data_IF_287746685488
#
_entry.id   IF_287746685488
#
_cell.length_a   1.000
_cell.length_b   1.000
_cell.length_c   1.000
_cell.angle_alpha   90.00
_cell.angle_beta   90.00
_cell.angle_gamma   90.00
#
_symmetry.space_group_name_H-M   'P 1'
#
loop_
_entity.id
_entity.type
_entity.pdbx_description
1 polymer ?
#
# COMPACT_ATOMS: atom_id res chain seq x y z
N UNK A 1 -17.56 6.45 -6.69
CA UNK A 1 -18.73 6.74 -7.83
C UNK A 1 -18.41 5.93 -9.47
N UNK A 2 -17.63 6.07 -10.07
CA UNK A 2 -17.27 5.50 -11.63
C UNK A 2 -17.11 4.25 -11.56
N UNK A 3 -16.16 3.82 -10.70
CA UNK A 3 -15.93 2.15 -10.62
C UNK A 3 -16.95 1.42 -10.46
N UNK A 4 -17.76 1.29 -9.50
CA UNK A 4 -18.54 0.39 -9.20
C UNK A 4 -19.87 0.67 -10.24
N UNK A 5 -19.88 1.78 -11.07
CA UNK A 5 -20.50 1.61 -12.41
C UNK A 5 -19.70 1.13 -13.60
N UNK A 6 -18.73 1.34 -13.05
CA UNK A 6 -18.03 0.42 -14.58
C UNK A 6 -17.94 -1.08 -14.32
N UNK A 7 -18.16 -1.89 -13.27
CA UNK A 7 -18.38 -3.19 -13.07
C UNK A 7 -19.84 -3.31 -12.90
N UNK A 8 -20.57 -3.16 -12.55
CA UNK A 8 -22.42 -2.90 -13.28
C UNK A 8 -22.31 -3.37 -14.28
N UNK A 9 -21.78 -2.49 -15.79
CA UNK A 9 -21.87 -2.30 -17.16
C UNK A 9 -20.90 -3.84 -17.11
N UNK A 10 -20.08 -4.27 -16.47
CA UNK A 10 -18.80 -5.11 -17.72
C UNK A 10 -20.02 -6.24 -17.14
N UNK A 11 -20.44 -6.51 -15.89
CA UNK A 11 -21.17 -7.72 -15.25
C UNK A 11 -22.56 -7.87 -16.15
N UNK A 12 -23.03 -7.06 -16.72
CA UNK A 12 -24.46 -7.26 -17.64
C UNK A 12 -23.58 -7.62 -19.30
N UNK A 13 -22.97 -7.09 -19.43
CA UNK A 13 -22.18 -7.56 -21.14
C UNK A 13 -21.97 -8.95 -20.82
N UNK A 14 -21.10 -9.42 -19.37
CA UNK A 14 -20.49 -11.00 -19.55
C UNK A 14 -21.64 -11.58 -19.37
N UNK A 15 -22.73 -11.82 -18.61
CA UNK A 15 -23.80 -12.27 -18.64
C UNK A 15 -24.69 -12.95 -19.75
N UNK A 16 -24.37 -11.75 -20.88
CA UNK A 16 -24.89 -11.88 -22.22
C UNK A 16 -24.23 -12.59 -23.55
N UNK A 17 -23.10 -12.64 -22.85
CA UNK A 17 -21.87 -13.20 -24.31
C UNK A 17 -20.98 -13.95 -24.45
N UNK A 18 -21.48 -15.44 -22.91
CA UNK A 18 -21.03 -16.31 -22.90
C UNK A 18 -19.07 -16.50 -22.71
N UNK A 19 -18.72 -15.36 -22.70
CA UNK A 19 -17.22 -15.29 -22.56
C UNK A 19 -16.71 -16.20 -21.66
N UNK A 20 -16.88 -16.37 -20.54
CA UNK A 20 -16.30 -17.10 -19.31
C UNK A 20 -15.74 -18.33 -20.10
N UNK A 21 -16.53 -19.28 -20.59
CA UNK A 21 -16.35 -20.40 -21.19
C UNK A 21 -14.70 -20.75 -21.98
N UNK A 22 -14.36 -19.78 -23.08
CA UNK A 22 -12.82 -19.52 -23.93
C UNK A 22 -11.84 -19.52 -22.72
N UNK A 23 -11.68 -19.05 -21.66
CA UNK A 23 -11.24 -18.53 -20.90
C UNK A 23 -10.23 -19.31 -19.72
N UNK A 24 -8.74 -19.31 -19.63
CA UNK A 24 -8.32 -20.49 -18.83
C UNK A 24 -8.33 -19.49 -17.53
N UNK A 25 -7.87 -20.70 -16.51
CA UNK A 25 -8.31 -20.92 -15.24
C UNK A 25 -7.84 -19.52 -14.48
N UNK A 26 -6.49 -18.95 -14.90
CA UNK A 26 -6.45 -17.83 -14.49
C UNK A 26 -7.28 -16.79 -14.53
N UNK A 27 -7.62 -16.39 -16.34
CA UNK A 27 -8.52 -15.60 -16.59
C UNK A 27 -9.41 -15.75 -16.06
N UNK A 28 -10.35 -16.81 -16.20
CA UNK A 28 -11.71 -16.72 -15.78
C UNK A 28 -12.17 -16.67 -13.81
N UNK A 29 -10.58 -16.50 -13.03
CA UNK A 29 -10.26 -16.44 -11.75
C UNK A 29 -11.03 -15.57 -11.57
N UNK A 30 -9.74 -14.22 -12.30
CA UNK A 30 -9.80 -12.74 -12.47
C UNK A 30 -10.86 -12.21 -12.78
N UNK A 31 -11.47 -12.74 -13.89
CA UNK A 31 -13.36 -12.17 -14.05
C UNK A 31 -14.09 -12.12 -13.15
N UNK A 32 -13.66 -13.75 -12.33
CA UNK A 32 -15.00 -13.96 -10.79
C UNK A 32 -15.05 -13.03 -9.99
N UNK A 33 -13.96 -12.88 -9.50
CA UNK A 33 -13.53 -12.05 -8.48
C UNK A 33 -13.80 -10.41 -9.44
N UNK A 34 -13.75 -10.20 -10.62
CA UNK A 34 -14.47 -8.59 -11.46
C UNK A 34 -16.01 -8.67 -10.88
N UNK A 35 -16.65 -9.69 -11.26
CA UNK A 35 -18.01 -9.98 -11.07
C UNK A 35 -18.42 -10.54 -9.88
N UNK A 36 -18.09 -10.66 -8.95
CA UNK A 36 -18.34 -11.38 -7.34
C UNK A 36 -19.05 -10.42 -6.75
N UNK A 37 -20.31 -10.34 -6.26
CA UNK A 37 -20.94 -9.76 -5.57
C UNK A 37 -19.73 -9.36 -4.10
N UNK A 38 -19.27 -10.17 -3.32
CA UNK A 38 -18.26 -9.76 -2.73
C UNK A 38 -17.17 -8.50 -2.98
N UNK A 39 -17.03 -8.49 -4.24
CA UNK A 39 -15.74 -7.26 -4.68
C UNK A 39 -17.03 -6.10 -4.67
N UNK A 40 -18.00 -6.28 -5.21
CA UNK A 40 -18.75 -5.38 -5.05
C UNK A 40 -19.27 -4.53 -3.50
N UNK A 41 -19.60 -5.53 -2.92
CA UNK A 41 -20.09 -5.41 -1.40
C UNK A 41 -19.18 -5.04 -1.10
N UNK A 42 -17.59 -5.20 -1.21
CA UNK A 42 -16.47 -4.75 -0.55
C UNK A 42 -16.33 -3.25 -0.76
N UNK A 43 -16.53 -2.82 -2.27
CA UNK A 43 -16.37 -1.35 -2.57
C UNK A 43 -17.20 -0.57 -2.45
N UNK A 44 -18.81 -0.76 -1.52
CA UNK A 44 -19.47 0.12 -1.16
C UNK A 44 -19.32 0.16 0.36
N UNK A 45 -18.57 1.32 0.87
CA UNK A 45 -18.98 1.52 2.16
C UNK A 45 -19.81 1.99 2.79
N UNK A 46 -20.96 1.96 1.94
CA UNK A 46 -22.21 2.71 2.89
C UNK A 46 -22.37 1.69 4.08
N UNK A 47 -21.79 0.24 3.20
CA UNK A 47 -22.22 -1.29 3.87
C UNK A 47 -21.24 -1.35 5.17
N UNK A 48 -20.15 -0.18 5.68
CA UNK A 48 -19.54 -0.32 6.99
C UNK A 48 -20.42 0.54 7.98
N UNK A 49 -20.16 0.14 9.13
CA UNK A 49 -20.44 0.67 10.39
C UNK A 49 -20.09 2.73 10.23
N UNK A 50 -21.07 3.15 10.48
CA UNK A 50 -20.23 4.53 10.42
C UNK A 50 -19.36 5.03 11.83
N UNK A 51 -19.52 3.90 12.74
CA UNK A 51 -18.62 4.07 13.56
C UNK A 51 -17.46 3.75 12.77
N UNK A 52 -16.77 3.27 12.40
CA UNK A 52 -15.62 2.56 11.95
C UNK A 52 -15.08 3.36 10.49
N UNK A 53 -16.18 4.15 10.30
CA UNK A 53 -16.01 4.93 8.56
C UNK A 53 -15.18 5.99 9.62
N UNK A 54 -16.02 6.61 10.63
CA UNK A 54 -15.67 7.89 11.45
C UNK A 54 -14.45 7.83 11.83
N UNK A 55 -13.61 6.72 12.67
CA UNK A 55 -12.28 6.08 12.82
C UNK A 55 -11.15 6.85 11.96
N UNK A 56 -11.52 6.67 10.25
CA UNK A 56 -10.71 6.93 9.39
C UNK A 56 -11.11 7.95 8.75
N UNK A 57 -11.42 8.83 9.44
CA UNK A 57 -12.14 10.38 9.09
C UNK A 57 -12.89 10.55 7.73
N UNK A 58 -12.44 11.97 7.45
CA UNK A 58 -13.79 12.40 6.34
C UNK A 58 -12.51 12.16 4.98
N UNK A 59 -12.60 11.79 3.94
CA UNK A 59 -12.40 12.46 2.37
C UNK A 59 -12.66 13.70 1.89
N UNK A 60 -11.16 13.58 1.34
CA UNK A 60 -11.83 15.25 0.52
C UNK A 60 -10.98 15.01 -0.58
N UNK A 61 -11.80 14.54 -2.03
CA UNK A 61 -11.73 14.40 -3.21
C UNK A 61 -11.27 14.90 -4.19
N UNK A 62 -10.74 15.94 -3.82
CA UNK A 62 -9.68 17.21 -4.35
C UNK A 62 -8.69 17.09 -4.58
N UNK A 63 -8.32 16.51 -5.98
CA UNK A 63 -7.29 16.86 -6.48
C UNK A 63 -6.00 17.83 -6.33
N UNK A 64 -4.47 18.02 -6.09
CA UNK A 64 -3.50 18.63 -5.82
C UNK A 64 -3.01 18.09 -6.75
N UNK A 65 -2.42 19.21 -7.78
CA UNK A 65 -1.94 18.54 -8.61
C UNK A 65 -1.64 16.80 -9.41
N UNK A 66 -0.67 16.61 -9.12
CA UNK A 66 -0.37 15.70 -9.61
C UNK A 66 -0.42 14.26 -8.47
N UNK A 67 -0.30 14.67 -7.52
CA UNK A 67 -1.21 13.50 -6.29
C UNK A 67 -2.61 12.99 -6.18
N UNK A 68 -2.51 12.07 -5.55
CA UNK A 68 -4.11 11.66 -4.93
C UNK A 68 -4.81 12.89 -4.55
N UNK A 69 -6.25 12.27 -4.11
CA UNK A 69 -7.02 13.04 -3.56
C UNK A 69 -6.74 12.25 -1.91
N UNK A 70 -6.87 13.07 -1.08
CA UNK A 70 -7.10 12.69 0.75
C UNK A 70 -8.27 11.97 0.93
N UNK A 71 -7.84 10.95 0.23
CA UNK A 71 -9.45 9.81 -0.07
C UNK A 71 -9.10 8.91 1.66
N UNK A 72 -9.00 9.14 2.81
CA UNK A 72 -8.78 9.03 4.04
C UNK A 72 -9.45 7.39 4.25
N UNK A 73 -10.49 7.35 3.66
CA UNK A 73 -11.69 6.13 3.60
C UNK A 73 -11.34 4.96 2.87
N UNK A 74 -9.99 5.04 1.76
CA UNK A 74 -9.84 4.23 0.77
C UNK A 74 -8.39 3.46 1.96
N UNK A 75 -8.32 3.66 3.04
CA UNK A 75 -7.90 2.40 3.94
C UNK A 75 -8.58 1.29 4.57
N UNK A 76 -9.94 2.05 4.87
CA UNK A 76 -11.38 1.14 5.46
C UNK A 76 -11.31 -0.19 3.92
N UNK A 77 -11.20 0.84 3.07
CA UNK A 77 -11.93 -0.34 2.02
C UNK A 77 -10.78 -0.94 1.47
N UNK A 78 -9.24 -0.66 1.53
CA UNK A 78 -8.40 -1.83 1.75
C UNK A 78 -8.63 -3.11 2.74
N UNK A 79 -8.73 -3.14 3.84
CA UNK A 79 -9.33 -4.02 4.25
C UNK A 79 -10.61 -4.90 4.08
N UNK A 80 -11.45 -3.82 3.56
CA UNK A 80 -12.87 -4.82 3.25
C UNK A 80 -12.70 -5.46 1.78
N UNK A 81 -11.27 -4.86 0.64
CA UNK A 81 -11.05 -5.65 -0.74
C UNK A 81 -10.45 -6.99 0.12
N UNK A 82 -9.01 -7.15 1.49
CA UNK A 82 -8.60 -7.80 1.95
C UNK A 82 -9.68 -9.06 2.31
N UNK A 83 -10.86 -8.73 3.25
CA UNK A 83 -11.59 -9.28 3.69
C UNK A 83 -13.00 -10.24 2.36
N UNK A 84 -12.79 -9.16 1.68
CA UNK A 84 -13.38 -10.21 0.35
C UNK A 84 -12.23 -10.52 -0.66
N UNK A 85 -11.32 -10.86 -0.14
CA UNK A 85 -10.05 -12.31 -1.04
C UNK A 85 -8.77 -11.75 -1.46
N UNK A 86 -9.18 -10.09 -1.50
CA UNK A 86 -8.31 -9.56 -2.35
C UNK A 86 -6.78 -9.85 -1.78
N UNK A 87 -5.71 -10.84 -2.17
CA UNK A 87 -4.26 -10.74 -1.71
C UNK A 87 -3.11 -9.54 -1.68
N UNK A 88 -3.33 -8.84 -2.63
CA UNK A 88 -2.50 -7.55 -2.32
C UNK A 88 -3.34 -6.39 -2.71
N UNK A 89 -3.36 -5.07 -1.82
CA UNK A 89 -4.06 -3.80 -1.83
C UNK A 89 -2.72 -2.82 -2.16
N UNK A 90 -2.53 -2.27 -3.31
CA UNK A 90 -1.84 -1.20 -3.42
C UNK A 90 -2.86 0.09 -3.85
N UNK A 91 -2.34 1.02 -2.99
CA UNK A 91 -2.97 2.60 -2.55
C UNK A 91 -2.35 3.58 -2.64
N UNK A 92 -2.57 4.90 -2.90
CA UNK A 92 -1.98 6.05 -2.66
C UNK A 92 -2.80 7.00 -1.67
N UNK A 93 -2.16 7.82 -1.35
CA UNK A 93 -2.50 9.19 -0.23
C UNK A 93 -1.69 10.19 -0.40
N UNK A 94 -2.91 11.27 -0.77
CA UNK A 94 -2.20 12.46 -1.42
C UNK A 94 -1.13 13.49 -2.14
N UNK A 95 -0.73 14.08 -2.30
CA UNK A 95 0.22 14.61 -2.47
C UNK A 95 1.60 14.62 -1.93
N UNK A 96 2.51 14.24 -1.98
CA UNK A 96 3.63 14.18 -0.64
C UNK A 96 5.20 15.03 -1.36
N UNK A 97 5.04 14.88 -2.68
CA UNK A 97 6.51 15.30 -3.17
C UNK A 97 6.47 17.18 -3.25
N UNK A 98 6.32 17.69 -2.15
CA UNK A 98 6.97 19.15 -1.81
C UNK A 98 8.11 20.18 -1.84
N UNK A 99 9.10 19.44 -2.90
CA UNK A 99 10.18 19.74 -2.83
C UNK A 99 10.41 21.29 -3.74
N UNK A 100 9.07 21.77 -4.05
CA UNK A 100 9.06 23.03 -5.01
C UNK A 100 9.29 24.23 -4.25
N UNK A 101 9.65 25.15 -4.82
CA UNK A 101 9.63 26.87 -4.72
C UNK A 101 8.44 27.66 -4.02
N UNK A 102 7.00 27.08 -3.67
CA UNK A 102 6.19 26.52 -3.64
C UNK A 102 5.41 27.04 -2.46
N UNK A 103 6.19 26.61 -1.45
CA UNK A 103 6.36 26.87 0.15
C UNK A 103 5.03 25.65 0.40
N UNK A 104 5.43 24.81 -0.21
CA UNK A 104 4.13 23.61 0.55
C UNK A 104 4.12 23.07 1.13
N UNK A 105 5.59 22.90 1.37
CA UNK A 105 6.29 21.19 2.34
C UNK A 105 5.78 21.43 4.32
N UNK A 106 5.50 23.15 4.55
CA UNK A 106 4.97 22.49 5.99
C UNK A 106 3.65 22.69 5.92
N UNK A 107 2.67 23.20 4.85
CA UNK A 107 1.94 23.72 4.77
C UNK A 107 0.72 22.90 4.71
N UNK A 108 0.99 21.96 3.08
CA UNK A 108 0.59 20.53 2.90
C UNK A 108 0.93 19.99 4.11
N UNK A 109 1.78 19.18 4.58
CA UNK A 109 2.24 18.48 5.32
C UNK A 109 1.55 18.57 6.84
N UNK A 110 1.62 19.40 7.43
CA UNK A 110 0.52 20.00 8.51
C UNK A 110 -1.08 19.28 7.85
N UNK A 111 -1.08 19.53 6.95
CA UNK A 111 -2.88 19.02 6.30
C UNK A 111 -3.05 17.52 6.50
N UNK A 112 -1.62 16.99 5.95
CA UNK A 112 -1.89 15.56 5.15
C UNK A 112 -1.43 14.54 6.21
N UNK A 113 -0.03 14.96 6.62
CA UNK A 113 0.88 13.90 8.18
C UNK A 113 -0.96 13.23 9.06
N UNK A 114 -1.21 14.68 9.60
CA UNK A 114 -2.18 13.69 10.93
C UNK A 114 -3.44 13.04 10.22
N UNK A 115 -3.92 13.77 8.97
CA UNK A 115 -4.64 12.58 7.99
C UNK A 115 -3.97 11.44 7.50
N UNK A 116 -2.65 11.24 7.06
CA UNK A 116 -2.14 9.70 7.00
C UNK A 116 -1.94 9.18 8.26
N UNK A 117 -2.07 9.82 9.84
CA UNK A 117 -1.33 9.32 10.93
C UNK A 117 -2.70 8.28 11.41
N UNK A 118 -3.52 9.48 11.60
CA UNK A 118 -5.44 8.96 11.42
C UNK A 118 -5.43 7.60 10.59
N UNK A 119 -5.73 7.33 9.59
CA UNK A 119 -6.38 6.36 8.52
C UNK A 119 -5.32 5.31 8.81
N UNK A 120 -3.92 5.36 8.95
CA UNK A 120 -3.14 4.12 9.14
C UNK A 120 -3.20 3.49 10.78
N UNK A 121 -3.23 4.55 11.50
CA UNK A 121 -3.43 4.14 12.59
C UNK A 121 -5.01 3.05 13.01
N UNK A 122 -6.31 3.76 12.08
CA UNK A 122 -7.70 3.56 12.11
C UNK A 122 -7.34 1.89 10.94
N UNK A 123 -6.79 1.36 10.15
CA UNK A 123 -6.27 0.35 9.53
C UNK A 123 -5.96 -0.66 10.27
N UNK A 124 -4.76 0.03 11.00
CA UNK A 124 -3.57 -0.97 12.17
C UNK A 124 -4.95 -1.40 13.10
N UNK A 125 -5.37 -0.63 13.65
CA UNK A 125 -6.56 -1.64 14.61
C UNK A 125 -7.72 -1.54 13.82
N UNK A 126 -8.23 -1.81 13.15
CA UNK A 126 -9.33 -2.57 12.45
C UNK A 126 -8.42 -4.11 12.26
N UNK A 127 -7.19 -3.88 11.96
CA UNK A 127 -6.61 -5.38 11.35
C UNK A 127 -6.80 -6.03 12.66
N UNK A 128 -6.35 -5.29 13.88
CA UNK A 128 -6.00 -6.30 15.16
C UNK A 128 -7.29 -6.51 16.02
N UNK A 129 -8.37 -5.30 15.81
CA UNK A 129 -9.89 -6.00 16.20
C UNK A 129 -10.16 -7.13 15.51
N UNK A 130 -9.98 -7.18 14.48
CA UNK A 130 -10.64 -8.48 13.59
C UNK A 130 -10.18 -10.04 13.92
N UNK A 131 -8.75 -9.80 14.40
CA UNK A 131 -7.76 -10.99 14.04
C UNK A 131 -7.24 -10.89 12.60
N UNK A 132 -7.24 -10.14 11.90
CA UNK A 132 -6.71 -10.18 10.57
C UNK A 132 -5.09 -9.40 10.38
N UNK A 133 -4.48 -9.31 11.74
CA UNK A 133 -3.43 -8.93 12.01
C UNK A 133 -2.27 -9.90 11.91
N UNK A 134 -2.86 -10.86 12.32
CA UNK A 134 -2.13 -12.03 11.86
C UNK A 134 -1.94 -12.87 10.36
N UNK A 135 -2.63 -12.13 9.34
CA UNK A 135 -2.59 -12.97 8.10
C UNK A 135 -2.73 -11.65 7.01
N UNK A 136 -2.62 -10.39 7.46
CA UNK A 136 -2.11 -9.35 6.66
C UNK A 136 -1.15 -8.36 6.66
N UNK A 137 -0.13 -8.38 6.45
CA UNK A 137 1.17 -7.13 6.02
C UNK A 137 0.97 -5.80 5.63
N UNK A 138 1.18 -4.77 6.37
CA UNK A 138 0.71 -3.38 5.72
C UNK A 138 2.03 -2.80 5.86
N UNK A 139 2.18 -2.61 4.88
CA UNK A 139 4.18 -1.69 4.41
C UNK A 139 2.96 0.30 3.87
N UNK A 140 3.81 1.19 4.62
CA UNK A 140 3.48 2.25 4.08
C UNK A 140 5.01 3.07 3.86
N UNK A 141 5.41 3.23 2.45
CA UNK A 141 6.19 4.48 2.29
C UNK A 141 6.19 5.11 1.11
N UNK A 142 7.12 5.89 1.30
CA UNK A 142 6.96 6.79 -0.43
C UNK A 142 8.12 6.21 -1.23
N UNK A 143 8.91 7.01 -2.06
CA UNK A 143 9.14 5.83 -3.46
C UNK A 143 10.91 6.30 -2.96
N UNK A 144 11.28 7.61 -2.56
CA UNK A 144 12.40 8.17 -1.77
C UNK A 144 12.37 8.94 -0.66
N UNK A 145 13.10 8.86 -0.14
CA UNK A 145 13.59 10.16 1.16
C UNK A 145 13.49 11.37 0.49
N UNK A 146 13.61 12.29 1.79
CA UNK A 146 13.93 13.68 1.58
C UNK A 146 14.91 14.34 2.43
N UNK A 147 15.82 14.88 1.74
CA UNK A 147 16.55 16.06 2.54
C UNK A 147 16.07 16.50 4.19
N UNK A 148 17.15 16.15 5.03
CA UNK A 148 16.73 16.56 6.69
C UNK A 148 17.06 18.32 6.49
N UNK A 149 17.30 18.98 5.23
CA UNK A 149 17.65 20.07 5.58
C UNK A 149 16.30 21.01 4.63
N UNK A 150 15.88 21.89 4.97
CA UNK A 150 15.08 23.22 4.14
C UNK A 150 15.27 24.07 3.01
N UNK A 151 15.23 23.62 1.84
CA UNK A 151 15.81 24.26 1.01
C UNK A 151 15.52 25.90 0.40
N UNK A 152 15.93 26.37 -0.27
CA UNK A 152 15.55 28.21 -0.25
C UNK A 152 14.27 28.08 -0.72
N UNK A 153 13.36 27.41 -1.10
CA UNK A 153 11.35 27.47 -1.53
C UNK A 153 10.77 26.69 -0.39
N UNK A 154 11.58 26.47 0.87
CA UNK A 154 10.88 25.81 1.63
C UNK A 154 10.13 24.72 1.88
N UNK A 155 10.23 24.24 1.03
CA UNK A 155 10.75 22.52 0.45
C UNK A 155 11.73 21.84 0.86
N UNK A 156 11.81 20.37 0.55
CA UNK A 156 12.78 19.11 1.02
C UNK A 156 12.96 18.46 -0.15
N UNK A 157 14.34 18.36 -0.58
CA UNK A 157 14.76 18.03 -1.89
C UNK A 157 14.90 16.24 -2.19
N UNK A 158 14.66 15.49 -3.12
CA UNK A 158 14.92 14.46 -3.33
C UNK A 158 16.25 14.06 -2.49
N UNK A 159 16.07 12.41 -2.04
CA UNK A 159 17.24 12.18 -1.26
C UNK A 159 17.03 10.38 -1.22
N UNK A 160 17.76 10.19 -2.13
CA UNK A 160 18.03 8.16 -2.62
C UNK A 160 18.79 7.92 -1.31
N UNK A 161 19.48 8.49 -0.42
CA UNK A 161 20.42 7.77 0.54
C UNK A 161 19.82 7.36 1.60
N UNK A 162 18.55 7.95 2.16
CA UNK A 162 17.71 7.12 3.14
C UNK A 162 16.38 7.24 3.13
N UNK A 163 15.51 6.45 3.47
CA UNK A 163 14.12 6.41 3.61
C UNK A 163 13.28 5.92 4.48
N UNK A 164 12.54 6.39 5.02
CA UNK A 164 11.05 5.45 6.10
C UNK A 164 10.17 4.38 5.62
N UNK A 165 10.13 3.94 6.48
CA UNK A 165 8.85 2.72 6.24
C UNK A 165 8.76 2.23 7.74
N UNK A 166 6.78 2.15 7.42
CA UNK A 166 6.17 1.82 8.75
C UNK A 166 5.73 0.09 8.21
N UNK A 167 6.05 -0.51 8.98
CA UNK A 167 5.86 -1.80 8.69
C UNK A 167 4.64 -2.47 9.70
N UNK A 168 3.29 -3.18 9.26
CA UNK A 168 2.31 -3.97 10.71
C UNK A 168 1.99 -5.35 10.16
N UNK A 169 1.02 -6.05 11.34
CA UNK A 169 0.51 -7.29 11.18
C UNK A 169 1.37 -8.03 10.44
N UNK A 170 1.08 -9.21 9.53
CA UNK A 170 1.37 -10.20 8.81
C UNK A 170 2.10 -11.54 9.94
N UNK A 171 1.76 -11.57 11.46
CA UNK A 171 2.93 -12.15 12.08
C UNK A 171 4.44 -11.42 12.82
N UNK A 172 4.44 -10.29 12.14
CA UNK A 172 5.98 -9.86 12.08
C UNK A 172 6.16 -9.20 13.41
N UNK A 173 7.36 -9.95 13.90
CA UNK A 173 7.54 -9.12 15.38
C UNK A 173 7.03 -7.04 15.47
N UNK A 174 6.38 -6.52 15.65
CA UNK A 174 6.08 -5.05 15.62
C UNK A 174 6.75 -4.67 16.65
N UNK A 175 6.41 -3.14 16.67
CA UNK A 175 7.16 -2.69 17.85
C UNK A 175 8.38 -2.16 18.46
N UNK A 176 9.42 -2.29 17.40
CA UNK A 176 10.41 -2.08 17.71
C UNK A 176 10.74 -0.49 16.20
N UNK A 177 11.77 -0.11 16.36
CA UNK A 177 12.42 0.65 15.43
C UNK A 177 13.71 0.08 14.83
N UNK A 178 14.01 0.05 13.49
CA UNK A 178 14.95 -0.73 12.83
C UNK A 178 15.98 0.12 11.93
N UNK A 179 17.36 0.09 12.28
CA UNK A 179 18.25 0.94 11.71
C UNK A 179 18.29 2.00 12.35
N UNK A 180 19.16 2.75 12.41
CA UNK A 180 19.37 4.07 12.62
C UNK A 180 20.53 4.99 11.31
N UNK A 181 19.63 6.34 11.23
CA UNK A 181 20.54 7.31 10.66
C UNK A 181 22.03 8.39 11.62
N UNK A 182 22.86 8.82 10.62
CA UNK A 182 23.55 9.73 11.48
C UNK A 182 22.81 11.04 11.69
N UNK A 183 23.27 11.71 13.07
CA UNK A 183 22.58 12.32 14.05
C UNK A 183 21.83 13.32 12.67
N UNK A 184 22.10 13.64 11.77
CA UNK A 184 21.59 14.79 10.77
C UNK A 184 20.59 13.99 9.53
N UNK A 185 20.24 12.90 10.09
CA UNK A 185 19.44 12.34 9.27
C UNK A 185 19.53 12.03 7.85
N UNK A 186 20.72 12.09 7.47
CA UNK A 186 21.05 12.32 6.20
C UNK A 186 21.33 10.56 5.23
N UNK A 187 22.33 9.75 6.19
CA UNK A 187 22.25 8.67 5.69
C UNK A 187 22.40 7.45 6.70
N UNK A 188 22.15 5.73 6.36
CA UNK A 188 22.07 4.96 7.49
C UNK A 188 23.39 4.52 7.47
N UNK A 189 23.60 4.85 8.95
CA UNK A 189 24.48 4.28 9.95
C UNK A 189 24.71 2.84 10.84
N UNK A 190 23.55 2.89 11.28
CA UNK A 190 23.49 1.61 11.75
C UNK A 190 22.32 0.83 11.24
N UNK A 191 22.43 -0.81 10.49
CA UNK A 191 21.74 -1.86 10.15
C UNK A 191 20.60 -1.33 9.10
N UNK A 192 21.34 -1.09 7.99
CA UNK A 192 20.64 -0.36 7.05
C UNK A 192 19.48 -1.22 6.38
N UNK A 193 18.31 -0.93 5.69
CA UNK A 193 17.27 -1.88 5.42
C UNK A 193 17.31 -1.56 4.35
N UNK A 194 17.23 -2.68 3.25
CA UNK A 194 17.17 -2.19 1.78
C UNK A 194 15.53 -2.89 1.64
N UNK A 195 15.24 -1.80 0.62
CA UNK A 195 13.83 -2.54 -0.05
C UNK A 195 13.38 -4.05 -0.34
N UNK A 196 14.65 -4.63 -0.76
CA UNK A 196 15.03 -5.92 -1.19
C UNK A 196 14.41 -6.86 0.02
N UNK A 197 14.75 -6.28 1.00
CA UNK A 197 15.26 -6.81 2.22
C UNK A 197 13.46 -6.78 3.54
N UNK A 198 12.42 -6.04 2.91
CA UNK A 198 11.16 -5.24 2.93
C UNK A 198 10.55 -7.04 2.30
N UNK A 199 10.87 -6.53 1.04
CA UNK A 199 10.15 -7.36 -0.28
C UNK A 199 10.26 -8.94 -0.24
N UNK A 200 11.72 -9.48 0.19
CA UNK A 200 11.98 -10.89 0.79
C UNK A 200 10.62 -11.21 1.77
N UNK A 201 10.94 -10.40 3.26
CA UNK A 201 9.71 -10.43 4.12
C UNK A 201 8.75 -10.46 3.67
N UNK A 202 7.77 -9.85 2.64
CA UNK A 202 6.58 -9.92 2.69
C UNK A 202 6.12 -11.34 1.58
N UNK A 203 7.12 -11.43 0.96
CA UNK A 203 7.45 -12.72 -0.11
C UNK A 203 7.03 -14.02 0.97
N UNK A 204 8.11 -13.83 2.28
CA UNK A 204 8.02 -15.26 2.83
C UNK A 204 6.16 -15.10 4.07
N UNK A 205 5.93 -14.23 4.30
CA UNK A 205 4.43 -14.19 4.55
C UNK A 205 3.53 -14.48 3.89
N UNK A 206 3.63 -14.38 2.45
CA UNK A 206 2.72 -14.87 1.45
C UNK A 206 3.27 -16.48 1.13
N UNK A 207 4.03 -16.56 1.87
CA UNK A 207 4.42 -18.22 1.37
C UNK A 207 5.53 -18.40 0.33
N UNK A 208 5.84 -17.42 -0.34
CA UNK A 208 6.58 -17.79 -1.83
C UNK A 208 7.93 -18.29 -1.21
N UNK A 209 8.49 -19.35 -1.92
CA UNK A 209 9.78 -19.76 -1.81
C UNK A 209 10.82 -18.75 -2.40
N UNK A 210 11.76 -18.00 -1.94
CA UNK A 210 12.34 -16.95 -2.72
C UNK A 210 13.79 -17.55 -3.22
N UNK A 211 14.36 -19.15 -3.22
CA UNK A 211 15.13 -19.76 -3.72
C UNK A 211 14.43 -20.17 -4.75
N UNK A 212 13.65 -20.29 -5.34
CA UNK A 212 12.44 -21.22 -6.00
C UNK A 212 11.91 -19.88 -7.80
N UNK A 213 11.25 -18.86 -6.88
CA UNK A 213 10.11 -18.41 -7.31
C UNK A 213 11.33 -17.50 -8.66
N UNK A 214 10.55 -17.55 -9.73
CA UNK A 214 11.27 -16.41 -10.89
C UNK A 214 9.88 -16.35 -11.56
N UNK A 215 9.73 -15.15 -11.86
CA UNK A 215 9.00 -14.38 -12.86
C UNK A 215 9.93 -14.19 -14.20
N UNK A 216 9.25 -14.42 -15.65
CA UNK A 216 10.02 -14.31 -16.62
C UNK A 216 9.38 -13.07 -17.58
N UNK A 217 10.66 -12.29 -17.82
CA UNK A 217 10.57 -10.96 -18.65
C UNK A 217 10.33 -11.29 -19.78
N UNK A 218 10.07 -10.18 -20.67
CA UNK A 218 9.49 -10.31 -21.85
C UNK A 218 10.28 -10.82 -23.07
N UNK A 219 11.31 -11.23 -22.38
CA UNK A 219 11.83 -11.91 -23.96
C UNK A 219 12.11 -13.98 -23.38
N UNK A 220 11.39 -14.19 -22.04
CA UNK A 220 11.93 -15.00 -21.44
C UNK A 220 12.53 -15.53 -20.44
N UNK A 221 13.33 -14.33 -20.20
CA UNK A 221 14.32 -14.70 -19.00
C UNK A 221 13.78 -14.94 -18.06
N UNK A 222 14.39 -15.84 -16.98
CA UNK A 222 13.81 -16.01 -15.64
C UNK A 222 14.81 -14.83 -14.45
N UNK A 223 13.49 -14.23 -13.86
CA UNK A 223 14.40 -12.99 -12.94
C UNK A 223 13.71 -13.75 -11.58
N UNK A 224 14.79 -13.62 -10.78
CA UNK A 224 14.56 -13.53 -8.94
C UNK A 224 13.48 -12.28 -8.76
N UNK A 225 12.81 -12.52 -7.60
CA UNK A 225 11.92 -11.78 -7.23
C UNK A 225 12.50 -10.95 -6.04
N UNK A 226 13.60 -11.43 -5.75
CA UNK A 226 14.62 -10.30 -4.83
C UNK A 226 15.93 -10.49 -5.15
N UNK A 227 17.15 -9.98 -5.10
CA UNK A 227 18.72 -10.13 -5.42
C UNK A 227 19.26 -11.17 -4.87
N UNK A 228 20.07 -11.44 -5.34
CA UNK A 228 20.97 -12.74 -4.43
C UNK A 228 21.26 -12.34 -3.17
N UNK A 229 21.07 -12.94 -1.88
CA UNK A 229 21.86 -12.67 -0.48
C UNK A 229 20.76 -11.49 0.28
N UNK A 230 19.51 -11.15 -0.48
CA UNK A 230 18.79 -10.36 0.34
C UNK A 230 17.67 -11.34 0.91
N UNK A 231 17.87 -11.32 2.41
CA UNK A 231 16.59 -12.34 3.30
C UNK A 231 15.89 -11.69 3.77
N UNK A 232 14.72 -12.45 4.39
CA UNK A 232 13.78 -11.62 5.12
C UNK A 232 14.30 -10.94 6.26
N UNK A 233 13.74 -9.61 6.92
CA UNK A 233 14.15 -9.13 7.75
C UNK A 233 14.33 -9.80 9.17
N UNK A 234 15.17 -10.17 9.57
CA UNK A 234 15.51 -11.07 11.17
C UNK A 234 15.25 -11.02 11.95
N UNK A 235 14.81 -8.96 12.35
CA UNK A 235 13.93 -8.42 13.21
C UNK A 235 12.75 -9.01 13.36
N UNK A 236 11.76 -9.19 12.16
CA UNK A 236 10.99 -8.77 12.00
C UNK A 236 9.98 -10.74 12.07
N UNK A 237 10.76 -11.65 11.77
CA UNK A 237 10.44 -13.14 11.76
C UNK A 237 11.07 -14.05 12.61
#
# INVERSE_FOLDING_TARGET
MRLRSAFDELNRGMDQTGVLDGMDAYARQAVNILTSSKLRDALDLSKEDPQVLARYGTDDPAFIRDGAPRMVRTFCLARRLVEAGARVVSMNFSRWDWHGPDGKNFVEGRKDMPLLDQAVSALVSDLHERGLDKDVSVVVWGEFGRTPRVNKGAGRDHWPQVSCALLAGGRMRTGQVIGETNRLAEYAVKRPVTFQEVFATLYKNIGINLSEARVLDTTGRPQYLVESGNEPMRELV
#
